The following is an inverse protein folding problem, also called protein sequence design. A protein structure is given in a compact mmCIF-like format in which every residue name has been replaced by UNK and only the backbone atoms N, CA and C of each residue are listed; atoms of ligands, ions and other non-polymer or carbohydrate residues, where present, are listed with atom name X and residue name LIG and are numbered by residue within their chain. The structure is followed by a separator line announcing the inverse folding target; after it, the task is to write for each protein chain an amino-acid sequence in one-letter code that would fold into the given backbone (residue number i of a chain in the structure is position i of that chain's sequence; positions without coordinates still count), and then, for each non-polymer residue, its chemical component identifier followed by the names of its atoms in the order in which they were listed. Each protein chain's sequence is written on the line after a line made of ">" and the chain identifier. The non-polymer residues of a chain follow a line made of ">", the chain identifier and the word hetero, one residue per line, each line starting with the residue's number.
data_IF_969236110735
#
_entry.id   IF_969236110735
#
_cell.length_a   1.000
_cell.length_b   1.000
_cell.length_c   1.000
_cell.angle_alpha   90.00
_cell.angle_beta   90.00
_cell.angle_gamma   90.00
#
_symmetry.space_group_name_H-M   'P 1'
#
loop_
_entity.id
_entity.type
_entity.pdbx_description
1 polymer ?
#
# COMPACT_ATOMS: atom_id res chain seq x y z
N UNK A 1 -2.35 -9.44 -12.28
CA UNK A 1 -1.63 -8.27 -13.00
C UNK A 1 -2.20 -7.07 -13.67
N UNK A 2 -2.64 -7.81 -15.15
CA UNK A 2 -2.73 -7.26 -16.31
C UNK A 2 -4.00 -5.55 -16.01
N UNK A 3 -5.01 -6.26 -15.49
CA UNK A 3 -5.96 -5.40 -14.88
C UNK A 3 -5.18 -3.95 -13.93
N UNK A 4 -4.84 -3.78 -13.28
CA UNK A 4 -3.89 -3.04 -12.37
C UNK A 4 -2.77 -2.19 -13.60
N UNK A 5 -2.04 -2.94 -14.01
CA UNK A 5 -1.60 -1.81 -15.50
C UNK A 5 -2.41 -1.21 -16.57
N UNK A 6 -3.70 -1.73 -17.06
CA UNK A 6 -4.65 -1.08 -17.69
C UNK A 6 -5.35 -0.10 -16.64
N UNK A 7 -5.54 0.17 -15.74
CA UNK A 7 -6.20 0.91 -14.52
C UNK A 7 -4.99 1.82 -14.36
N UNK A 8 -3.89 1.66 -14.37
CA UNK A 8 -2.57 2.95 -14.24
C UNK A 8 -2.97 4.42 -15.46
N UNK A 9 -2.31 3.10 -16.44
CA UNK A 9 -2.69 3.57 -17.96
C UNK A 9 -4.03 4.14 -17.98
N UNK A 10 -5.25 4.24 -17.65
CA UNK A 10 -6.33 4.74 -17.86
C UNK A 10 -6.69 6.44 -16.71
N UNK A 11 -5.78 5.60 -15.88
CA UNK A 11 -6.09 7.04 -14.50
C UNK A 11 -4.21 7.92 -14.42
N UNK A 12 -3.70 7.71 -15.96
CA UNK A 12 -2.27 8.53 -16.83
C UNK A 12 -2.91 10.19 -16.91
N UNK A 13 -4.16 9.89 -17.28
CA UNK A 13 -4.67 11.14 -18.19
C UNK A 13 -5.19 12.48 -17.10
N UNK A 14 -4.07 13.56 -17.68
CA UNK A 14 -3.82 15.02 -16.67
C UNK A 14 -5.23 15.40 -16.41
N UNK A 15 -6.57 15.38 -17.63
CA UNK A 15 -7.72 16.22 -17.33
C UNK A 15 -8.62 15.00 -16.21
N UNK A 16 -8.01 14.17 -16.01
CA UNK A 16 -9.26 13.80 -14.48
C UNK A 16 -9.01 14.64 -13.53
N UNK A 17 -10.79 14.65 -12.79
CA UNK A 17 -10.79 15.10 -11.95
C UNK A 17 -10.16 14.66 -10.61
N UNK A 18 -9.93 15.61 -9.98
CA UNK A 18 -8.83 14.99 -8.57
C UNK A 18 -10.24 14.37 -7.91
N UNK A 19 -11.16 14.60 -7.93
CA UNK A 19 -12.00 14.12 -7.16
C UNK A 19 -12.63 12.59 -7.25
N UNK A 20 -12.29 12.49 -9.17
CA UNK A 20 -12.29 11.02 -9.80
C UNK A 20 -10.94 10.30 -8.98
N UNK A 21 -10.34 10.61 -8.84
CA UNK A 21 -8.57 9.73 -8.65
C UNK A 21 -8.87 9.72 -7.17
N UNK A 22 -9.06 10.66 -6.61
CA UNK A 22 -9.38 10.56 -4.75
C UNK A 22 -10.51 9.19 -4.50
N UNK A 23 -11.74 8.89 -5.26
CA UNK A 23 -12.44 7.78 -5.27
C UNK A 23 -11.50 6.61 -6.02
N UNK A 24 -10.97 6.72 -6.28
CA UNK A 24 -9.85 5.33 -7.10
C UNK A 24 -8.85 4.89 -5.77
N UNK A 25 -8.13 5.95 -5.57
CA UNK A 25 -7.42 5.62 -4.83
C UNK A 25 -7.73 5.26 -2.92
N UNK A 26 -9.03 5.77 -2.93
CA UNK A 26 -9.76 5.40 -1.54
C UNK A 26 -10.08 4.06 -1.87
N UNK A 27 -11.00 3.73 -2.75
CA UNK A 27 -11.32 2.31 -3.09
C UNK A 27 -10.68 1.31 -3.09
N UNK A 28 -9.15 1.62 -3.89
CA UNK A 28 -8.37 0.60 -3.73
C UNK A 28 -7.39 0.60 -2.38
N UNK A 29 -7.18 1.33 -1.87
CA UNK A 29 -6.98 1.15 -0.25
C UNK A 29 -7.97 0.48 0.71
N UNK A 30 -9.03 0.86 0.19
CA UNK A 30 -10.22 -0.10 1.72
C UNK A 30 -9.66 -1.60 0.89
N UNK A 31 -9.95 -2.09 -0.63
CA UNK A 31 -9.79 -3.45 -1.43
C UNK A 31 -8.60 -3.75 -0.31
N UNK A 32 -7.56 -3.20 -0.83
CA UNK A 32 -5.81 -3.59 -0.31
C UNK A 32 -6.43 -4.38 1.14
N UNK A 33 -6.71 -3.70 1.94
CA UNK A 33 -7.02 -3.86 3.86
C UNK A 33 -8.06 -4.22 3.74
N UNK A 34 -9.25 -4.58 3.34
CA UNK A 34 -10.13 -6.07 4.04
C UNK A 34 -9.61 -7.18 3.27
N UNK A 35 -8.67 -7.49 1.65
CA UNK A 35 -8.68 -8.58 1.69
C UNK A 35 -7.50 -8.89 1.83
N UNK A 36 -6.74 -8.09 2.65
CA UNK A 36 -4.97 -7.41 2.55
C UNK A 36 -4.31 -9.67 3.01
N UNK A 37 -4.79 -10.36 3.64
CA UNK A 37 -3.91 -11.74 3.70
C UNK A 37 -4.29 -12.47 2.77
N UNK A 38 -5.32 -12.17 1.24
CA UNK A 38 -5.16 -12.82 0.02
C UNK A 38 -4.15 -11.94 -0.92
N UNK A 39 -3.68 -10.62 -0.40
CA UNK A 39 -2.81 -10.23 -1.34
C UNK A 39 -1.75 -10.59 -1.45
N UNK A 40 -0.92 -11.05 -2.52
CA UNK A 40 0.15 -10.47 -2.62
C UNK A 40 1.26 -9.95 -2.34
N UNK A 41 2.40 -9.68 -1.39
CA UNK A 41 3.34 -9.01 -0.99
C UNK A 41 3.50 -7.57 -2.28
N UNK A 42 3.77 -8.35 -3.16
CA UNK A 42 4.13 -7.93 -4.66
C UNK A 42 2.84 -6.75 -5.13
N UNK A 43 1.36 -6.92 -5.02
CA UNK A 43 0.68 -6.06 -5.22
C UNK A 43 -0.09 -5.18 -4.24
N UNK A 44 0.34 -5.38 -3.16
CA UNK A 44 0.59 -4.45 -1.33
C UNK A 44 1.43 -3.34 -2.37
N UNK A 45 3.11 -3.85 -2.68
CA UNK A 45 3.50 -2.71 -3.11
C UNK A 45 3.41 -2.26 -4.69
N UNK A 46 2.59 -2.98 -5.82
CA UNK A 46 2.30 -2.00 -6.91
C UNK A 46 1.20 -1.11 -6.11
N UNK A 47 0.24 -1.41 -5.68
CA UNK A 47 -0.35 -0.39 -5.41
C UNK A 47 -0.51 0.97 -4.74
N UNK A 48 0.88 0.76 -4.07
CA UNK A 48 1.19 1.77 -3.10
C UNK A 48 2.26 2.26 -4.00
N UNK A 49 2.88 1.75 -4.81
CA UNK A 49 3.45 2.86 -6.06
C UNK A 49 2.43 3.58 -6.89
N UNK A 50 1.12 2.98 -7.07
CA UNK A 50 0.47 3.42 -8.26
C UNK A 50 0.18 4.89 -7.37
N UNK A 51 -0.67 4.75 -5.97
CA UNK A 51 -0.70 5.92 -5.35
C UNK A 51 -0.03 6.77 -4.99
N UNK A 52 1.11 6.68 -4.99
CA UNK A 52 2.43 7.45 -4.64
C UNK A 52 2.87 8.28 -6.23
N UNK A 53 2.44 7.32 -7.28
CA UNK A 53 2.37 7.84 -8.67
C UNK A 53 1.04 9.12 -8.65
N UNK A 54 0.06 8.62 -8.64
CA UNK A 54 -1.58 9.85 -8.84
C UNK A 54 -1.25 10.85 -8.17
N UNK A 55 -0.74 10.88 -6.62
CA UNK A 55 -0.34 11.70 -5.84
C UNK A 55 0.46 12.96 -6.31
N UNK A 56 1.51 12.25 -6.96
CA UNK A 56 2.38 13.04 -7.95
C UNK A 56 1.76 13.39 -8.69
N UNK A 57 1.20 13.20 -9.82
CA UNK A 57 0.41 13.67 -10.91
C UNK A 57 -0.98 14.73 -10.60
N UNK A 58 -1.29 14.30 -9.49
CA UNK A 58 -2.79 15.53 -9.04
C UNK A 58 -2.00 15.69 -7.53
N UNK A 59 -1.28 16.99 -7.07
CA UNK A 59 -1.15 17.40 -5.89
C UNK A 59 -2.40 17.45 -4.73
N UNK A 60 -3.45 18.06 -5.75
CA UNK A 60 -4.91 18.09 -4.92
C UNK A 60 -5.19 16.99 -4.16
N UNK A 61 -5.16 15.72 -4.66
CA UNK A 61 -4.96 14.64 -3.86
C UNK A 61 -3.96 13.88 -2.76
N UNK A 62 -3.03 15.04 -2.28
CA UNK A 62 -2.28 15.00 -1.29
C UNK A 62 -3.08 14.83 0.08
N UNK A 63 -3.59 15.58 0.14
CA UNK A 63 -4.82 16.15 1.46
C UNK A 63 -5.26 14.95 1.87
N UNK A 64 -5.65 13.64 1.20
CA UNK A 64 -6.11 12.59 1.71
C UNK A 64 -5.03 11.65 2.55
N UNK A 65 -3.76 12.33 2.63
CA UNK A 65 -2.79 11.77 3.17
C UNK A 65 -2.22 12.84 4.43
N UNK A 66 -2.30 14.23 4.01
CA UNK A 66 -1.44 15.56 4.53
C UNK A 66 -2.31 16.29 4.91
N UNK A 67 -3.46 16.72 5.65
CA UNK A 67 -4.39 17.69 5.83
C UNK A 67 -3.18 19.07 6.45
N UNK A 68 -3.77 20.05 5.94
CA UNK A 68 -3.51 21.24 6.68
C UNK A 68 -4.55 21.92 7.78
N UNK A 69 -4.04 21.30 8.61
CA UNK A 69 -4.80 21.73 10.26
C UNK A 69 -6.04 23.52 9.42
N UNK A 70 -5.02 24.32 9.19
CA UNK A 70 -5.91 25.94 8.63
C UNK A 70 -6.95 25.60 7.80
N UNK A 71 -7.66 24.49 6.96
CA UNK A 71 -9.02 24.58 6.25
C UNK A 71 -9.86 23.79 6.85
N UNK A 72 -9.75 22.52 7.77
CA UNK A 72 -10.67 21.67 8.36
C UNK A 72 -10.24 22.02 9.96
N UNK A 73 -11.92 22.20 10.80
CA UNK A 73 -12.01 22.41 11.86
C UNK A 73 -11.63 20.97 12.99
N UNK A 74 -11.69 19.92 12.22
CA UNK A 74 -11.59 19.00 13.00
C UNK A 74 -11.42 17.77 11.54
N UNK A 75 -10.07 16.99 12.01
CA UNK A 75 -9.77 15.62 11.13
C UNK A 75 -11.21 14.75 10.85
N UNK A 76 -11.44 14.08 10.37
CA UNK A 76 -12.32 12.83 10.26
C UNK A 76 -11.48 11.99 10.87
N UNK A 77 -12.14 11.07 11.72
CA UNK A 77 -11.67 9.97 12.75
C UNK A 77 -12.54 8.90 11.81
N UNK A 78 -11.94 8.37 12.28
CA UNK A 78 -12.38 6.17 11.63
C UNK A 78 -14.21 6.48 11.61
N UNK A 79 -14.78 7.02 12.30
CA UNK A 79 -16.34 6.84 12.45
C UNK A 79 -16.75 7.81 12.09
N UNK A 80 -16.63 9.34 11.46
CA UNK A 80 -16.69 10.29 10.67
C UNK A 80 -15.99 10.62 9.44
N UNK A 81 -15.19 9.33 9.00
CA UNK A 81 -14.94 9.51 7.27
C UNK A 81 -16.02 9.81 6.24
N UNK A 82 -16.00 10.73 5.92
CA UNK A 82 -17.54 11.00 5.07
C UNK A 82 -17.57 10.39 3.15
N UNK A 83 -16.76 9.33 3.83
CA UNK A 83 -16.51 8.38 2.31
C UNK A 83 -17.59 7.08 1.91
N UNK A 84 -18.35 6.96 0.91
CA UNK A 84 -19.44 6.36 0.53
C UNK A 84 -19.19 5.22 -0.84
N UNK A 85 -18.76 4.32 0.26
CA UNK A 85 -18.12 3.06 -0.40
C UNK A 85 -19.04 2.25 -1.35
N UNK A 86 -20.36 2.44 -0.79
CA UNK A 86 -21.68 1.65 -1.59
C UNK A 86 -21.40 2.49 -2.89
N UNK A 87 -21.26 3.88 -3.14
CA UNK A 87 -21.68 5.03 -4.17
C UNK A 87 -21.19 4.36 -5.34
N UNK A 88 -22.20 4.13 -6.41
CA UNK A 88 -21.51 3.51 -7.74
C UNK A 88 -20.49 4.41 -8.53
N UNK A 89 -20.92 5.98 -8.38
CA UNK A 89 -20.22 6.88 -8.74
C UNK A 89 -19.19 8.11 -8.14
N UNK A 90 -18.00 7.65 -8.65
CA UNK A 90 -17.07 7.90 -7.58
C UNK A 90 -16.78 9.34 -7.76
N UNK A 91 -17.42 10.23 -8.40
CA UNK A 91 -17.56 11.70 -8.62
C UNK A 91 -18.20 12.21 -7.10
N UNK A 92 -19.57 11.24 -6.71
CA UNK A 92 -20.50 11.46 -5.57
C UNK A 92 -19.92 10.83 -4.22
N UNK A 93 -18.53 9.67 -4.36
CA UNK A 93 -18.32 9.19 -3.56
C UNK A 93 -17.84 9.94 -2.22
N UNK A 94 -17.35 10.97 -2.52
CA UNK A 94 -16.91 12.14 -1.33
C UNK A 94 -15.30 11.86 -1.19
N UNK A 95 -14.95 11.04 -1.59
CA UNK A 95 -13.75 10.39 -1.41
C UNK A 95 -12.68 11.77 -0.82
N UNK A 96 -12.83 12.75 -1.96
CA UNK A 96 -11.48 13.79 -1.53
C UNK A 96 -11.64 15.03 0.04
N UNK A 97 -12.92 14.49 0.66
CA UNK A 97 -13.15 15.02 1.95
C UNK A 97 -12.84 13.60 3.03
N UNK A 98 -12.24 12.67 2.63
CA UNK A 98 -11.99 11.73 3.67
C UNK A 98 -10.28 11.66 3.75
N UNK A 99 -10.01 11.28 4.92
CA UNK A 99 -8.69 10.48 4.90
C UNK A 99 -7.97 8.87 4.27
N UNK A 100 -7.02 9.09 4.05
CA UNK A 100 -6.21 7.57 3.79
C UNK A 100 -5.73 7.01 4.79
N UNK A 101 -6.63 6.41 5.86
CA UNK A 101 -6.30 5.46 7.14
C UNK A 101 -5.88 4.28 6.77
N UNK A 102 -6.41 3.90 5.74
CA UNK A 102 -5.73 2.59 5.32
C UNK A 102 -4.40 2.22 5.33
N UNK A 103 -3.59 3.33 4.56
CA UNK A 103 -2.25 3.29 4.48
C UNK A 103 -1.83 3.29 5.75
N UNK A 104 -1.92 4.20 6.85
CA UNK A 104 -1.64 4.14 8.02
C UNK A 104 -1.73 2.68 8.59
N UNK A 105 -2.78 1.83 8.18
CA UNK A 105 -2.57 0.61 8.92
C UNK A 105 -1.68 -0.15 8.19
N UNK A 106 -1.29 -0.03 7.06
CA UNK A 106 -0.35 -0.63 5.98
C UNK A 106 1.28 -0.18 6.84
N UNK A 107 1.56 1.27 7.05
CA UNK A 107 2.39 1.01 7.98
C UNK A 107 3.02 0.81 8.73
N UNK A 108 1.67 -0.07 9.86
CA UNK A 108 1.89 -0.04 11.43
C UNK A 108 1.87 -1.95 11.75
N UNK A 109 0.74 -2.15 10.97
CA UNK A 109 0.39 -3.81 10.92
C UNK A 109 0.52 -4.24 10.36
N UNK A 110 1.03 -4.07 8.74
CA UNK A 110 1.46 -5.15 8.11
C UNK A 110 2.65 -6.06 8.41
N UNK A 111 2.07 -7.66 8.33
CA UNK A 111 3.30 -9.15 8.62
C UNK A 111 4.27 -8.39 8.18
N UNK A 112 4.13 -8.31 6.86
CA UNK A 112 5.18 -7.95 6.19
C UNK A 112 6.49 -6.60 6.52
N UNK A 113 7.37 -6.81 6.64
CA UNK A 113 8.73 -5.66 7.12
C UNK A 113 8.68 -5.11 5.62
N UNK A 114 8.77 -5.49 4.84
CA UNK A 114 9.09 -4.54 3.10
C UNK A 114 7.82 -3.67 2.53
N UNK A 115 6.95 -4.78 3.11
CA UNK A 115 5.56 -3.71 2.28
C UNK A 115 5.28 -3.12 3.78
N UNK A 116 5.78 -2.76 4.97
CA UNK A 116 5.51 -1.91 5.86
C UNK A 116 7.00 -0.48 5.39
N UNK A 117 7.95 -1.13 5.32
CA UNK A 117 9.15 -0.20 5.05
C UNK A 117 8.46 0.47 3.88
N UNK A 118 8.02 0.17 2.78
CA UNK A 118 7.62 1.03 1.46
C UNK A 118 6.77 1.83 2.02
N UNK A 119 5.76 1.21 2.39
CA UNK A 119 4.47 1.98 2.82
C UNK A 119 4.98 3.50 3.43
N UNK A 120 5.88 3.37 4.00
CA UNK A 120 6.50 4.61 4.91
C UNK A 120 7.15 5.68 3.96
N UNK A 121 6.95 5.33 2.82
CA UNK A 121 7.98 5.95 1.68
C UNK A 121 6.61 7.34 1.42
N UNK A 122 5.38 7.21 1.71
CA UNK A 122 4.34 8.12 1.43
C UNK A 122 4.04 8.79 2.61
N UNK A 123 4.83 8.70 3.61
CA UNK A 123 4.90 10.17 4.70
C UNK A 123 5.85 10.90 4.47
N UNK A 124 7.06 11.03 3.64
CA UNK A 124 7.96 11.85 3.03
C UNK A 124 7.09 12.57 2.17
N UNK A 125 8.11 13.35 1.23
CA UNK A 125 7.82 14.64 0.17
C UNK A 125 7.90 14.07 -1.18
N UNK A 126 6.56 13.21 -1.46
CA UNK A 126 6.76 12.78 -2.88
C UNK A 126 7.32 13.80 -3.51
N UNK A 127 7.11 14.71 -3.79
CA UNK A 127 7.38 16.25 -4.82
C UNK A 127 8.90 16.15 -4.85
N UNK A 128 9.74 16.05 -4.14
CA UNK A 128 11.23 16.08 -3.99
C UNK A 128 11.75 15.00 -4.74
N UNK A 129 11.59 14.43 -5.17
CA UNK A 129 11.83 12.92 -5.90
C UNK A 129 11.37 12.86 -7.23
N UNK A 130 12.24 13.29 -8.39
CA UNK A 130 11.55 13.51 -10.23
C UNK A 130 11.35 12.52 -10.74
N UNK A 131 11.39 10.62 -10.86
CA UNK A 131 11.39 9.88 -10.92
C UNK A 131 10.26 9.29 -10.14
N UNK A 132 9.00 8.70 -11.24
CA UNK A 132 7.77 7.99 -10.98
C UNK A 132 8.55 6.48 -10.55
N UNK A 133 7.30 5.86 -9.77
CA UNK A 133 7.83 4.98 -9.39
C UNK A 133 7.57 4.00 -10.30
N UNK A 134 8.47 2.60 -10.79
CA UNK A 134 8.34 1.75 -11.54
C UNK A 134 7.46 0.52 -11.24
N UNK A 135 6.05 0.98 -11.49
CA UNK A 135 4.81 -0.15 -10.69
C UNK A 135 5.22 -1.62 -11.39
N UNK A 136 5.41 -1.58 -13.01
CA UNK A 136 5.57 -2.62 -13.35
C UNK A 136 6.77 -3.83 -12.66
N UNK A 137 8.12 -3.26 -12.02
CA UNK A 137 9.00 -4.26 -11.41
C UNK A 137 7.93 -5.22 -10.63
N UNK A 138 7.27 -4.55 -9.71
CA UNK A 138 6.38 -5.60 -9.37
C UNK A 138 5.26 -6.79 -9.57
N UNK A 139 4.97 -6.58 -10.64
CA UNK A 139 4.10 -7.14 -11.80
C UNK A 139 4.94 -8.31 -12.60
N UNK A 140 6.53 -8.52 -12.67
CA UNK A 140 6.74 -9.29 -13.41
C UNK A 140 7.61 -10.96 -12.98
N UNK A 141 7.03 -10.61 -11.70
CA UNK A 141 7.53 -11.87 -10.91
C UNK A 141 6.46 -12.78 -10.89
N UNK A 142 7.19 -14.16 -10.94
CA UNK A 142 5.93 -15.17 -11.39
C UNK A 142 5.51 -15.64 -9.71
N UNK A 143 4.76 -15.67 -9.49
CA UNK A 143 4.08 -16.48 -7.94
C UNK A 143 4.64 -18.06 -7.84
N UNK A 144 4.95 -19.00 -8.42
CA UNK A 144 5.65 -20.01 -8.21
C UNK A 144 7.35 -19.75 -7.95
N UNK A 145 8.23 -18.51 -8.43
CA UNK A 145 9.50 -17.57 -8.39
C UNK A 145 9.34 -17.45 -6.92
N UNK A 146 8.18 -16.57 -6.61
CA UNK A 146 7.93 -16.23 -5.15
C UNK A 146 8.05 -17.02 -4.01
N UNK A 147 6.96 -18.05 -4.29
CA UNK A 147 6.79 -19.21 -3.05
C UNK A 147 7.98 -20.23 -3.38
N UNK A 148 8.78 -20.39 -4.35
CA UNK A 148 10.46 -21.31 -3.83
C UNK A 148 11.06 -20.16 -3.01
N UNK A 149 11.07 -18.87 -3.00
CA UNK A 149 11.82 -18.29 -2.54
C UNK A 149 11.73 -18.18 -1.32
N UNK A 150 10.01 -17.94 -0.82
CA UNK A 150 9.82 -18.18 0.61
C UNK A 150 9.81 -19.56 1.12
N UNK A 151 9.56 -21.15 0.44
CA UNK A 151 10.24 -21.90 0.69
C UNK A 151 11.47 -22.08 1.26
N UNK A 152 12.66 -21.68 0.20
CA UNK A 152 13.63 -21.31 0.19
C UNK A 152 13.76 -21.01 1.79
N UNK A 153 13.34 -19.71 2.06
CA UNK A 153 14.26 -18.97 3.31
C UNK A 153 13.38 -19.69 4.60
N UNK A 154 12.02 -20.14 4.53
CA UNK A 154 11.67 -21.26 5.91
C UNK A 154 12.60 -22.00 6.11
N UNK A 155 13.01 -23.40 4.78
CA UNK A 155 14.32 -23.84 5.47
C UNK A 155 15.26 -23.64 5.84
N UNK A 156 15.97 -22.36 5.62
CA UNK A 156 16.81 -21.78 6.53
C UNK A 156 16.89 -21.54 7.27
N UNK A 157 15.83 -20.52 8.01
CA UNK A 157 15.38 -20.32 9.06
C UNK A 157 15.00 -21.84 10.10
N UNK A 158 14.18 -23.07 9.16
CA UNK A 158 14.16 -24.11 10.28
C UNK A 158 15.49 -24.91 10.83
N UNK A 159 16.46 -24.77 9.59
CA UNK A 159 18.00 -25.23 9.97
C UNK A 159 18.66 -24.42 10.90
N UNK A 160 18.39 -23.57 10.54
CA UNK A 160 18.63 -22.26 12.42
C UNK A 160 18.36 -22.41 13.38
N UNK A 161 17.30 -22.96 13.58
CA UNK A 161 16.38 -23.50 14.91
C UNK A 161 17.05 -24.74 15.09
N UNK A 162 17.14 -25.90 14.30
CA UNK A 162 17.66 -27.12 14.62
C UNK A 162 19.11 -26.69 15.17
N UNK A 163 19.88 -25.92 14.57
CA UNK A 163 20.97 -25.83 15.06
C UNK A 163 21.50 -24.85 16.34
N UNK A 164 20.40 -23.95 16.06
CA UNK A 164 20.10 -23.60 17.28
C UNK A 164 19.90 -24.21 19.21
N UNK A 165 18.53 -25.49 18.84
CA UNK A 165 18.83 -26.25 19.86
C UNK A 165 19.42 -27.57 19.78
N UNK A 166 20.28 -28.02 19.05
CA UNK A 166 21.78 -28.53 19.35
C UNK A 166 22.81 -27.92 20.58
N UNK A 167 23.13 -26.71 20.00
CA UNK A 167 23.38 -25.77 20.67
C UNK A 167 23.14 -25.45 22.35
N UNK A 168 22.26 -25.49 22.20
CA UNK A 168 21.70 -25.34 23.88
C UNK A 168 21.51 -26.78 24.62
N UNK A 169 21.50 -28.32 24.26
CA UNK A 169 21.78 -29.33 24.41
C UNK A 169 23.25 -29.43 24.90
N UNK A 170 24.92 -29.27 24.21
CA UNK A 170 26.30 -29.54 24.57
C UNK A 170 26.23 -28.42 25.82
N UNK A 171 25.92 -27.14 26.08
CA UNK A 171 25.78 -26.35 27.09
C UNK A 171 25.01 -26.99 28.42
N UNK A 172 24.32 -28.21 28.45
CA UNK A 172 23.41 -28.10 29.42
C UNK A 172 23.85 -29.79 30.13
N UNK A 173 25.25 -30.22 29.19
CA UNK A 173 25.88 -31.76 29.81
C UNK A 173 27.01 -31.28 30.20
N UNK A 174 27.24 -30.33 30.57
CA UNK A 174 28.79 -29.75 31.45
C UNK A 174 28.15 -29.06 32.77
#
# INVERSE_FOLDING_TARGET
>A
MRFLRLLDLSLRSPKLPSRLIAAFMKRLSRVMVSYGLAFAENDKMYVISLIANLIKRHPRVVRLIHRKRKIFKENPTLQTDPFRETEANPLKSRAIRSSLWELDILMKQEFDGAVRNYSKLLQGDLHRKTNFFKCDEFTQIDPLTELEFELGNLQFIREAFSVKKHLIKSTATD
#
